data_IF_839950617873
#
_entry.id   IF_839950617873
#
_cell.length_a   1.000
_cell.length_b   1.000
_cell.length_c   1.000
_cell.angle_alpha   90.00
_cell.angle_beta   90.00
_cell.angle_gamma   90.00
#
_symmetry.space_group_name_H-M   'P 1'
#
loop_
_entity.id
_entity.type
_entity.pdbx_description
1 polymer ?
#
# COMPACT_ATOMS: atom_id res chain seq x y z
N UNK A 1 -9.19 27.80 6.20
CA UNK A 1 -7.74 27.24 6.10
C UNK A 1 -8.27 25.92 6.77
N UNK A 2 -8.44 25.14 6.22
CA UNK A 2 -7.43 23.74 6.64
C UNK A 2 -6.51 22.96 6.74
N UNK A 3 -5.40 23.49 7.56
CA UNK A 3 -4.21 22.57 7.36
C UNK A 3 -4.12 21.79 7.32
N UNK A 4 -3.36 21.04 6.13
CA UNK A 4 -2.42 19.90 5.65
C UNK A 4 -1.07 20.33 5.18
N UNK A 5 -0.40 20.22 6.24
CA UNK A 5 1.07 20.45 5.71
C UNK A 5 1.71 19.05 5.30
N UNK A 6 1.63 18.76 4.30
CA UNK A 6 1.64 17.48 3.28
C UNK A 6 2.80 17.55 2.56
N UNK A 7 3.99 17.77 3.68
CA UNK A 7 5.50 17.87 3.20
C UNK A 7 5.93 18.01 4.46
N UNK A 8 6.18 17.27 5.18
CA UNK A 8 7.16 17.62 6.32
C UNK A 8 8.44 16.84 5.95
N UNK A 9 9.21 17.52 5.04
CA UNK A 9 10.57 17.40 4.99
C UNK A 9 11.69 16.66 5.95
N UNK A 10 11.12 15.41 6.04
CA UNK A 10 11.70 14.24 6.52
C UNK A 10 11.99 13.34 5.46
N UNK A 11 13.09 13.13 4.57
CA UNK A 11 14.07 12.42 3.92
C UNK A 11 13.63 10.93 4.16
N UNK A 12 12.20 10.62 4.45
CA UNK A 12 11.40 9.68 4.17
C UNK A 12 10.15 9.84 3.97
N UNK A 13 9.46 8.25 3.92
CA UNK A 13 7.86 8.22 3.56
C UNK A 13 6.74 8.41 5.06
N UNK A 14 5.92 8.65 4.60
CA UNK A 14 4.61 8.96 5.73
C UNK A 14 4.05 7.58 5.61
N UNK A 15 3.67 7.17 6.59
CA UNK A 15 2.68 6.03 6.98
C UNK A 15 1.57 6.29 5.92
N UNK A 16 1.22 5.32 4.99
CA UNK A 16 0.57 4.97 3.89
C UNK A 16 -1.00 4.84 4.60
N UNK A 17 -2.45 5.27 4.24
CA UNK A 17 -2.89 4.74 4.18
C UNK A 17 -3.54 3.80 4.02
N UNK A 18 -4.17 2.73 3.76
CA UNK A 18 -4.44 1.75 3.07
C UNK A 18 -5.76 1.10 3.60
N UNK A 19 -7.07 1.23 2.37
CA UNK A 19 -8.65 0.88 2.51
C UNK A 19 -9.08 -0.77 2.68
N UNK A 20 -9.50 -0.99 3.35
CA UNK A 20 -9.68 -2.44 3.05
C UNK A 20 -8.48 -3.47 3.48
N UNK A 21 -7.07 -3.02 3.85
CA UNK A 21 -5.94 -3.53 4.15
C UNK A 21 -5.28 -3.22 5.07
N UNK A 22 -4.12 -4.05 5.43
CA UNK A 22 -3.58 -4.03 6.88
C UNK A 22 -1.65 -4.09 6.33
N UNK A 23 -1.77 -2.59 6.98
CA UNK A 23 0.32 -2.60 7.38
C UNK A 23 1.05 -3.60 7.43
N UNK A 24 1.59 -4.33 7.35
CA UNK A 24 3.02 -5.22 8.02
C UNK A 24 3.87 -3.91 8.57
N UNK A 25 3.95 -3.75 9.89
CA UNK A 25 4.90 -2.88 10.77
C UNK A 25 4.30 -1.33 10.23
N UNK A 26 3.31 -0.92 10.28
CA UNK A 26 2.61 0.52 10.61
C UNK A 26 3.52 1.11 11.54
N UNK A 27 4.12 2.33 11.14
CA UNK A 27 5.16 3.31 11.76
C UNK A 27 4.90 4.86 10.96
N UNK A 28 4.50 5.82 12.27
CA UNK A 28 4.49 7.16 11.50
C UNK A 28 5.26 7.48 10.54
N UNK A 29 6.31 6.99 10.45
CA UNK A 29 7.90 7.66 9.26
C UNK A 29 8.54 6.61 9.16
N UNK A 30 8.66 6.59 7.79
CA UNK A 30 10.26 5.62 7.07
C UNK A 30 11.34 6.07 6.49
N UNK A 31 12.23 5.48 6.72
CA UNK A 31 13.48 6.08 6.27
C UNK A 31 13.64 5.90 4.36
N UNK A 32 14.23 6.02 3.45
CA UNK A 32 14.62 5.69 2.19
C UNK A 32 15.53 4.94 2.16
N UNK A 33 14.47 3.54 1.04
CA UNK A 33 15.31 2.16 1.28
C UNK A 33 14.22 1.24 2.39
N UNK A 34 13.41 1.80 2.96
CA UNK A 34 12.74 0.75 3.67
C UNK A 34 11.60 0.26 3.04
N UNK A 35 11.16 -0.97 2.93
CA UNK A 35 9.74 -1.48 2.49
C UNK A 35 9.28 -2.02 3.32
N UNK A 36 7.96 -1.74 3.07
CA UNK A 36 6.76 -1.99 3.73
C UNK A 36 6.09 -2.82 2.92
N UNK A 37 4.88 -3.96 4.00
CA UNK A 37 4.15 -4.72 3.19
C UNK A 37 2.61 -4.49 3.88
N UNK A 38 2.12 -4.75 2.35
CA UNK A 38 0.18 -4.37 2.60
C UNK A 38 0.13 -5.70 1.87
N UNK A 39 -1.08 -6.23 3.02
CA UNK A 39 -2.16 -7.03 3.09
C UNK A 39 -3.55 -6.83 2.89
N UNK A 40 -4.25 -6.97 1.87
CA UNK A 40 -5.91 -6.73 1.75
C UNK A 40 -6.18 -7.58 2.67
N UNK A 41 -7.43 -7.14 2.99
CA UNK A 41 -8.38 -8.23 3.31
C UNK A 41 -8.88 -9.34 2.24
N UNK A 42 -9.57 -10.30 2.88
CA UNK A 42 -9.84 -11.39 1.91
C UNK A 42 -10.91 -11.39 0.50
N UNK A 43 -11.30 -11.23 -0.48
CA UNK A 43 -11.94 -10.52 -1.53
C UNK A 43 -11.62 -9.20 -2.28
N UNK A 44 -10.79 -8.85 -1.20
CA UNK A 44 -10.15 -7.24 -1.95
C UNK A 44 -8.90 -7.32 -2.33
N UNK A 45 -8.53 -8.47 -3.20
CA UNK A 45 -7.19 -8.23 -3.61
C UNK A 45 -7.36 -9.13 -4.62
N UNK A 46 -6.43 -9.34 -6.36
CA UNK A 46 -5.89 -10.77 -6.92
C UNK A 46 -4.99 -11.15 -6.31
N UNK A 47 -3.78 -10.19 -5.47
CA UNK A 47 -2.46 -10.69 -5.00
C UNK A 47 -2.90 -10.71 -3.66
N UNK A 48 -2.06 -11.85 -2.62
CA UNK A 48 -2.30 -11.98 -1.01
C UNK A 48 -1.25 -11.04 -0.14
N UNK A 49 -0.80 -10.13 -1.23
CA UNK A 49 0.75 -9.46 -0.32
C UNK A 49 1.32 -8.44 -1.34
N UNK A 50 1.11 -7.23 -1.04
CA UNK A 50 1.38 -6.14 -1.48
C UNK A 50 3.09 -6.00 -0.94
N UNK A 51 3.99 -5.01 -1.73
CA UNK A 51 5.45 -4.38 -1.42
C UNK A 51 5.35 -3.52 -1.64
N UNK A 52 5.52 -2.24 -0.94
CA UNK A 52 6.22 -1.28 -1.55
C UNK A 52 7.43 -0.43 -0.77
N UNK A 53 8.60 -0.21 -1.64
CA UNK A 53 9.60 0.78 -0.83
C UNK A 53 9.33 2.17 -0.70
N UNK A 54 9.79 3.07 -0.03
CA UNK A 54 10.14 4.55 0.43
C UNK A 54 11.25 4.82 -0.27
N UNK A 55 10.49 5.70 -1.37
CA UNK A 55 12.16 5.82 -2.57
C UNK A 55 12.91 7.26 -1.60
N UNK A 56 13.98 8.15 -1.52
CA UNK A 56 14.54 8.81 -1.16
C UNK A 56 14.19 10.63 -1.81
N UNK A 57 12.84 10.00 -2.60
CA UNK A 57 12.00 11.65 -2.73
C UNK A 57 10.49 11.52 -1.69
N UNK A 58 10.29 10.57 -0.71
CA UNK A 58 9.56 10.44 0.22
C UNK A 58 8.02 9.98 -0.46
N UNK A 59 8.15 9.25 -1.26
CA UNK A 59 7.26 8.23 -1.87
C UNK A 59 7.05 7.11 -2.14
N UNK A 60 5.95 6.28 -2.09
CA UNK A 60 6.20 4.77 -2.12
C UNK A 60 6.50 4.25 -3.46
N UNK A 61 7.12 3.30 -4.21
CA UNK A 61 7.11 2.44 -5.29
C UNK A 61 7.11 0.88 -4.92
N UNK A 62 6.58 -0.05 -5.63
CA UNK A 62 5.22 0.52 -6.00
C UNK A 62 4.72 1.63 -5.17
N UNK A 63 3.24 2.47 -6.13
CA UNK A 63 2.40 3.15 -5.19
C UNK A 63 1.82 2.21 -4.38
N UNK A 64 1.29 2.74 -3.11
CA UNK A 64 0.39 1.91 -2.12
C UNK A 64 -0.81 1.21 -3.00
N UNK A 65 -1.28 -0.01 -2.82
CA UNK A 65 -2.53 -0.39 -3.47
C UNK A 65 -3.51 -0.01 -2.76
N UNK A 66 -4.65 0.03 -3.49
CA UNK A 66 -5.86 0.30 -3.25
C UNK A 66 -6.50 -1.24 -3.25
N UNK A 67 -6.96 -1.61 -2.28
CA UNK A 67 -7.37 -2.79 -1.78
C UNK A 67 -8.80 -2.74 -2.44
N UNK A 68 -9.29 -2.77 -3.24
CA UNK A 68 -10.21 -2.87 -4.39
C UNK A 68 -11.00 -4.33 -4.41
N UNK A 69 -12.25 -4.47 -4.14
CA UNK A 69 -12.64 -5.43 -4.32
C UNK A 69 -12.31 -6.55 -5.47
N UNK A 70 -11.32 -7.33 -5.62
CA UNK A 70 -11.29 -8.18 -6.37
C UNK A 70 -12.32 -8.38 -7.40
N UNK A 71 -12.65 -7.84 -8.83
CA UNK A 71 -13.69 -8.57 -9.70
C UNK A 71 -13.26 -9.96 -9.38
N UNK A 72 -14.46 -11.27 -9.01
CA UNK A 72 -14.36 -12.09 -8.21
C UNK A 72 -13.59 -13.05 -10.32
N UNK A 73 -12.04 -12.63 -10.14
CA UNK A 73 -11.71 -13.72 -11.28
C UNK A 73 -12.19 -14.92 -11.43
N UNK A 74 -12.96 -15.23 -11.92
CA UNK A 74 -13.78 -16.59 -12.41
C UNK A 74 -12.29 -17.40 -13.24
N UNK A 75 -11.47 -18.38 -12.94
CA UNK A 75 -10.58 -18.41 -14.10
C UNK A 75 -11.16 -18.77 -15.09
N UNK A 76 -11.54 -18.03 -16.53
CA UNK A 76 -12.46 -17.94 -17.42
C UNK A 76 -11.26 -19.57 -18.30
N UNK A 77 -11.98 -20.72 -17.79
CA UNK A 77 -11.47 -22.11 -18.38
C UNK A 77 -11.09 -23.59 -17.12
N UNK A 78 -11.96 -23.36 -16.19
CA UNK A 78 -11.95 -24.86 -15.69
C UNK A 78 -13.22 -25.41 -16.48
N UNK A 79 -12.38 -26.35 -17.04
CA UNK A 79 -13.53 -27.15 -18.14
C UNK A 79 -14.25 -28.19 -16.94
N UNK A 80 -15.61 -28.49 -17.05
CA UNK A 80 -16.59 -29.24 -16.29
C UNK A 80 -16.41 -30.53 -17.41
#
# INVERSE_FOLDING_TARGET
QRLLPMSSAAIGCEAPEVQNGKVHELRSTYTAGETLQFTCDVGYATEDTYESQCQPGGTWDPPVPACEKGECGYPEGSPV
#
